data_IF_236339392481
#
_entry.id   IF_236339392481
#
_cell.length_a   1.000
_cell.length_b   1.000
_cell.length_c   1.000
_cell.angle_alpha   90.00
_cell.angle_beta   90.00
_cell.angle_gamma   90.00
#
_symmetry.space_group_name_H-M   'P 1'
#
loop_
_entity.id
_entity.type
_entity.pdbx_description
1 polymer ?
#
# COMPACT_ATOMS: atom_id res chain seq x y z
N UNK A 1 -2.30 -19.85 20.62
CA UNK A 1 -2.97 -19.49 19.73
C UNK A 1 -2.15 -18.53 18.25
N UNK A 2 -2.40 -18.97 16.84
CA UNK A 2 -1.72 -18.95 15.79
C UNK A 2 -2.20 -17.55 15.17
N UNK A 3 -1.00 -16.27 15.43
CA UNK A 3 -0.92 -15.14 14.86
C UNK A 3 -1.18 -15.23 13.78
N UNK A 4 -2.16 -15.30 13.19
CA UNK A 4 -2.32 -14.98 11.91
C UNK A 4 -1.52 -14.18 10.97
N UNK A 5 0.21 -14.07 10.95
CA UNK A 5 0.85 -13.20 10.10
C UNK A 5 -0.15 -12.41 9.30
N UNK A 6 -0.53 -11.29 9.50
CA UNK A 6 -1.11 -10.42 8.86
C UNK A 6 -0.53 -10.12 7.74
N UNK A 7 -1.08 -10.70 6.52
CA UNK A 7 -0.03 -9.88 4.88
C UNK A 7 0.56 -8.69 4.95
N UNK A 8 1.95 -8.92 4.28
CA UNK A 8 2.51 -7.66 4.26
C UNK A 8 1.60 -6.55 3.59
N UNK A 9 0.97 -6.67 2.45
CA UNK A 9 0.02 -5.58 1.94
C UNK A 9 -1.24 -5.33 2.97
N UNK A 10 -1.86 -6.05 3.96
CA UNK A 10 -2.65 -5.67 4.93
C UNK A 10 -1.71 -4.66 5.50
N UNK A 11 -0.55 -4.92 6.16
CA UNK A 11 -0.21 -3.91 7.34
C UNK A 11 0.08 -2.60 6.55
N UNK A 12 0.66 -2.64 5.33
CA UNK A 12 1.14 -1.46 4.02
C UNK A 12 -0.08 -0.69 3.98
N UNK A 13 -1.43 -1.19 3.29
CA UNK A 13 -2.30 -1.08 3.35
C UNK A 13 -2.99 0.17 4.58
N UNK A 14 -3.18 -0.98 5.62
CA UNK A 14 -3.68 0.40 6.82
C UNK A 14 -2.57 1.63 7.22
N UNK A 15 -1.27 1.51 6.93
CA UNK A 15 -0.21 2.42 7.00
C UNK A 15 -0.48 3.21 6.19
N UNK A 16 -0.49 3.12 5.06
CA UNK A 16 -1.53 3.81 3.58
C UNK A 16 -2.46 4.77 4.31
N UNK A 17 -3.50 3.90 4.72
CA UNK A 17 -4.57 4.49 5.10
C UNK A 17 -4.46 5.76 6.19
N UNK A 18 -3.89 5.33 7.39
CA UNK A 18 -3.58 6.22 8.27
C UNK A 18 -2.52 7.46 7.62
N UNK A 19 -1.95 7.69 6.51
CA UNK A 19 -1.18 8.50 6.12
C UNK A 19 -2.38 9.63 5.17
N UNK A 20 -3.36 8.77 4.56
CA UNK A 20 -4.31 9.38 3.63
C UNK A 20 -5.55 10.48 5.05
N UNK A 21 -5.51 9.73 6.31
CA UNK A 21 -6.01 10.49 7.33
C UNK A 21 -5.72 11.43 7.83
N UNK A 22 -4.13 11.33 7.76
CA UNK A 22 -3.75 12.62 8.16
C UNK A 22 -3.46 13.72 7.18
N UNK A 23 -3.99 13.52 6.93
CA UNK A 23 -3.73 14.64 5.27
C UNK A 23 -2.03 14.75 4.72
N UNK A 24 -1.50 13.65 5.10
CA UNK A 24 -0.09 13.75 4.25
C UNK A 24 -0.13 13.04 2.74
N UNK A 25 -0.65 12.68 2.37
CA UNK A 25 -1.15 12.06 1.41
C UNK A 25 -2.59 12.46 1.21
N UNK A 26 -3.24 12.42 -0.25
CA UNK A 26 -4.74 12.50 -0.64
C UNK A 26 -4.96 11.30 -1.30
N UNK A 27 -5.86 10.54 -1.41
CA UNK A 27 -6.62 9.11 -2.27
C UNK A 27 -6.35 9.66 -3.56
N UNK A 28 -6.69 10.29 -3.61
CA UNK A 28 -6.54 10.48 -5.56
C UNK A 28 -4.95 11.07 -5.97
N UNK A 29 -4.08 11.05 -5.30
CA UNK A 29 -2.66 10.88 -5.51
C UNK A 29 -1.82 9.52 -5.31
N UNK A 30 -1.18 9.67 -7.02
CA UNK A 30 -0.30 8.74 -7.46
C UNK A 30 -0.02 7.97 -6.22
N UNK A 31 0.49 6.37 -6.46
CA UNK A 31 0.95 5.38 -5.78
C UNK A 31 2.38 5.66 -5.29
N UNK A 32 3.01 6.36 -6.96
CA UNK A 32 4.46 7.09 -6.73
C UNK A 32 4.65 7.38 -5.48
N UNK A 33 3.95 8.43 -5.28
CA UNK A 33 4.32 9.42 -4.23
C UNK A 33 4.35 8.87 -2.81
N UNK A 34 3.98 7.63 -2.54
CA UNK A 34 4.22 6.91 -1.34
C UNK A 34 5.97 6.51 -1.86
N UNK A 35 6.59 6.82 -2.51
CA UNK A 35 7.63 6.44 -2.50
C UNK A 35 8.81 7.54 -1.72
N UNK A 36 8.33 8.98 -1.51
CA UNK A 36 8.90 9.59 -1.00
C UNK A 36 8.76 9.39 0.91
N UNK A 37 7.88 8.93 1.09
CA UNK A 37 7.88 8.24 2.29
C UNK A 37 8.14 7.56 3.31
N UNK A 38 8.01 6.39 2.27
CA UNK A 38 8.99 5.17 2.47
C UNK A 38 10.24 4.50 1.89
N UNK A 39 11.34 5.51 1.55
CA UNK A 39 12.27 5.53 1.39
C UNK A 39 12.86 4.26 0.89
N UNK A 40 14.39 3.21 1.42
CA UNK A 40 14.69 2.49 1.16
C UNK A 40 13.85 1.05 1.40
N UNK A 41 12.55 0.87 2.46
CA UNK A 41 11.52 0.31 1.93
C UNK A 41 10.74 0.21 0.75
N UNK A 42 10.63 1.31 -0.16
CA UNK A 42 9.79 1.43 -0.86
C UNK A 42 10.53 0.57 -2.23
N UNK A 43 11.18 0.16 -2.38
CA UNK A 43 11.67 -0.64 -3.44
C UNK A 43 11.10 -2.33 -3.17
N UNK A 44 10.88 -2.65 -1.84
CA UNK A 44 9.75 -3.97 -1.52
C UNK A 44 8.51 -3.36 -1.66
N UNK A 45 7.95 -2.58 -1.29
CA UNK A 45 6.37 -2.73 -1.43
C UNK A 45 6.29 -1.94 -3.33
N UNK A 46 7.22 -1.24 -3.75
CA UNK A 46 6.65 -1.27 -5.28
C UNK A 46 6.55 -2.71 -6.13
N UNK A 47 7.81 -3.77 -5.61
CA UNK A 47 7.78 -5.05 -6.36
C UNK A 47 6.64 -5.67 -5.85
N UNK A 48 5.63 -5.90 -4.65
CA UNK A 48 4.63 -6.23 -4.08
C UNK A 48 3.89 -5.37 -5.48
N UNK A 49 3.26 -4.15 -4.95
CA UNK A 49 2.68 -3.41 -5.75
C UNK A 49 2.50 -3.77 -7.40
N UNK A 50 3.69 -3.80 -7.88
CA UNK A 50 3.64 -4.18 -9.40
C UNK A 50 3.05 -6.18 -9.09
N UNK A 51 3.63 -7.17 -8.67
CA UNK A 51 3.02 -8.50 -8.23
C UNK A 51 1.60 -8.27 -8.54
N UNK A 52 1.24 -7.61 -7.76
CA UNK A 52 -0.41 -7.28 -7.58
C UNK A 52 -1.00 -6.44 -8.66
N UNK A 53 -0.27 -6.71 -9.80
CA UNK A 53 -0.78 -5.74 -10.87
C UNK A 53 -0.83 -4.36 -10.55
N UNK A 54 -0.56 -3.20 -9.32
CA UNK A 54 -0.90 -1.83 -9.55
C UNK A 54 0.53 -1.07 -10.25
N UNK A 55 0.25 -0.37 -11.15
CA UNK A 55 1.00 0.96 -11.76
C UNK A 55 1.59 1.46 -10.50
N UNK A 56 2.71 2.61 -10.55
CA UNK A 56 3.24 3.67 -10.43
C UNK A 56 1.85 4.63 -10.02
N UNK A 57 1.46 4.97 -11.13
CA UNK A 57 0.60 6.29 -11.96
C UNK A 57 -0.90 5.60 -10.82
N UNK A 58 -1.37 4.58 -10.72
CA UNK A 58 -2.91 4.43 -10.53
C UNK A 58 -2.75 5.14 -8.52
N UNK A 59 -4.29 5.80 -8.94
CA UNK A 59 -4.59 6.66 -7.17
C UNK A 59 -4.31 5.54 -6.02
N UNK A 60 -3.99 6.11 -4.96
CA UNK A 60 -3.92 5.73 -4.10
C UNK A 60 -5.23 4.60 -3.45
N UNK A 61 -6.33 5.24 -3.84
CA UNK A 61 -7.79 5.18 -3.37
C UNK A 61 -7.99 3.54 -4.05
N UNK A 62 -7.46 3.22 -5.18
CA UNK A 62 -7.59 1.99 -5.64
C UNK A 62 -6.58 0.72 -5.12
N UNK A 63 -5.80 0.91 -4.43
CA UNK A 63 -4.87 -0.04 -3.27
C UNK A 63 -5.55 0.16 -1.92
N UNK A 64 -7.03 1.50 -1.46
CA UNK A 64 -7.25 1.26 -0.50
C UNK A 64 -8.48 0.55 -0.32
N UNK A 65 -9.14 0.33 -1.38
CA UNK A 65 -10.44 -0.39 -2.22
C UNK A 65 -9.97 -2.17 -1.65
N UNK A 66 -8.90 -2.34 -2.41
CA UNK A 66 -8.64 -3.53 -1.98
C UNK A 66 -9.22 -4.26 -0.64
N UNK A 67 -10.26 -5.24 -0.48
CA UNK A 67 -10.73 -6.02 0.68
C UNK A 67 -10.10 -7.01 1.10
N UNK A 68 -9.18 -7.83 -0.05
CA UNK A 68 -9.04 -8.63 0.97
C UNK A 68 -7.38 -8.94 0.00
N UNK A 69 -6.35 -9.38 0.79
CA UNK A 69 -5.36 -9.75 0.23
C UNK A 69 -5.00 -11.34 0.30
N UNK A 70 -5.48 -11.91 -0.21
CA UNK A 70 -5.37 -13.83 -0.16
C UNK A 70 -3.79 -13.81 -0.48
N UNK A 71 -3.11 -14.48 0.74
CA UNK A 71 -2.13 -15.41 -0.19
C UNK A 71 -1.93 -16.74 -1.13
N UNK A 72 -2.41 -17.10 -1.82
CA UNK A 72 -2.14 -18.20 -2.10
C UNK A 72 -1.46 -19.40 -1.31
#
# INVERSE_FOLDING_TARGET
>A
MIQQVAHPMVKFQKQVRSLVESKIIKSSDSLWKIALLYGDKWSYWKKELLDFGFTMQDPISELLAVEAWDEE
#
